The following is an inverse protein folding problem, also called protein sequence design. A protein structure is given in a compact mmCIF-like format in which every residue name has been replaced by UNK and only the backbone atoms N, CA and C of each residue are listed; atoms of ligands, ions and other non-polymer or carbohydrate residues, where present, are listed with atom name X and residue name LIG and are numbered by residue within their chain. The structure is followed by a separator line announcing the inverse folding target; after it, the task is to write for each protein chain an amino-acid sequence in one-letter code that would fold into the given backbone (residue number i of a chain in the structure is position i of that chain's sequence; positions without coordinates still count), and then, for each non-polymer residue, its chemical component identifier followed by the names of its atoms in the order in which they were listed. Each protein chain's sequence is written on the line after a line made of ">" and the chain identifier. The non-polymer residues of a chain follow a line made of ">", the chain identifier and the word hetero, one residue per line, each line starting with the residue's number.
data_IF_157957080731
#
_entry.id   IF_157957080731
#
_cell.length_a   1.000
_cell.length_b   1.000
_cell.length_c   1.000
_cell.angle_alpha   90.00
_cell.angle_beta   90.00
_cell.angle_gamma   90.00
#
_symmetry.space_group_name_H-M   'P 1'
#
loop_
_entity.id
_entity.type
_entity.pdbx_description
1 polymer ?
#
# COMPACT_ATOMS: atom_id res chain seq x y z
N UNK A 1 -20.41 49.22 42.67
CA UNK A 1 -19.18 48.92 41.79
C UNK A 1 -18.69 47.48 43.05
N UNK A 2 -19.75 46.49 41.64
CA UNK A 2 -18.76 45.06 42.04
C UNK A 2 -17.56 44.50 40.37
N UNK A 3 -17.05 44.38 40.10
CA UNK A 3 -15.60 44.50 39.74
C UNK A 3 -15.91 42.63 38.93
N UNK A 4 -15.71 43.12 37.31
CA UNK A 4 -15.89 41.77 36.61
C UNK A 4 -14.41 41.07 36.82
N UNK A 5 -14.41 39.98 36.92
CA UNK A 5 -13.32 38.95 36.25
C UNK A 5 -13.78 37.57 35.73
N UNK A 6 -13.53 37.46 34.34
CA UNK A 6 -13.75 36.99 33.41
C UNK A 6 -12.99 35.29 33.80
N UNK A 7 -12.92 34.30 33.90
CA UNK A 7 -11.56 33.18 33.87
C UNK A 7 -12.20 31.91 32.62
N UNK A 8 -11.55 32.48 31.56
CA UNK A 8 -11.66 31.74 30.79
C UNK A 8 -10.28 31.42 30.02
N UNK A 9 -9.35 30.62 30.51
CA UNK A 9 -8.30 30.54 29.51
C UNK A 9 -7.52 28.66 30.05
N UNK A 10 -8.55 28.20 30.85
CA UNK A 10 -8.14 26.53 31.43
C UNK A 10 -8.69 25.39 30.31
N UNK A 11 -9.99 26.29 29.51
CA UNK A 11 -10.41 24.80 28.51
C UNK A 11 -9.34 25.03 26.69
N UNK A 12 -8.93 25.95 26.66
CA UNK A 12 -8.11 25.67 25.49
C UNK A 12 -6.91 25.02 25.46
N UNK A 13 -6.16 25.12 26.49
CA UNK A 13 -4.86 24.62 26.84
C UNK A 13 -4.45 23.34 26.97
N UNK A 14 -5.51 22.55 26.92
CA UNK A 14 -5.83 20.77 27.31
C UNK A 14 -6.32 20.65 26.16
N UNK A 15 -7.06 21.12 24.90
CA UNK A 15 -6.94 21.01 23.80
C UNK A 15 -6.05 20.85 22.47
N UNK A 16 -5.06 21.94 23.03
CA UNK A 16 -3.66 21.61 22.17
C UNK A 16 -2.74 21.03 22.62
N UNK A 17 -2.78 19.62 23.57
CA UNK A 17 -1.96 19.16 24.38
C UNK A 17 -1.96 17.70 23.63
N UNK A 18 -3.02 17.53 23.04
CA UNK A 18 -3.70 16.20 22.64
C UNK A 18 -3.54 16.42 21.10
N UNK A 19 -3.19 16.97 20.44
CA UNK A 19 -2.74 17.00 18.78
C UNK A 19 -1.41 16.86 18.99
N UNK A 20 -0.44 17.14 19.82
CA UNK A 20 0.93 16.81 20.15
C UNK A 20 1.62 15.32 20.41
N UNK A 21 0.40 14.58 20.60
CA UNK A 21 0.80 13.01 20.30
C UNK A 21 0.58 12.66 19.04
N UNK A 22 2.40 13.20 18.09
CA UNK A 22 2.44 13.24 17.04
C UNK A 22 1.96 11.31 17.20
N UNK A 23 2.15 11.04 15.66
CA UNK A 23 2.05 9.46 15.53
C UNK A 23 3.51 9.07 15.46
N UNK A 24 3.46 8.05 16.50
CA UNK A 24 4.83 7.37 16.49
C UNK A 24 4.89 6.67 15.56
N UNK A 25 5.50 6.89 14.11
CA UNK A 25 5.85 5.90 13.48
C UNK A 25 7.12 5.33 14.02
N UNK A 26 7.28 3.64 13.66
CA UNK A 26 8.02 3.13 14.53
C UNK A 26 9.84 3.44 13.80
N UNK A 27 10.78 3.84 14.78
CA UNK A 27 11.85 3.88 13.74
C UNK A 27 12.26 2.75 12.62
N UNK A 28 12.84 2.71 11.37
CA UNK A 28 13.06 1.76 10.85
C UNK A 28 14.00 1.01 11.69
N UNK A 29 13.46 -0.73 11.39
CA UNK A 29 14.45 -1.58 12.02
C UNK A 29 15.16 -2.46 11.04
N UNK A 30 15.94 -3.48 11.08
CA UNK A 30 16.25 -4.34 10.27
C UNK A 30 15.78 -5.96 11.03
N UNK A 31 15.18 -6.63 9.77
CA UNK A 31 14.70 -7.77 9.88
C UNK A 31 16.14 -8.80 9.99
N UNK A 32 15.56 -9.64 10.86
CA UNK A 32 16.67 -11.19 10.66
C UNK A 32 16.31 -12.11 9.25
N UNK A 33 15.43 -11.51 8.26
CA UNK A 33 15.53 -12.00 6.95
C UNK A 33 16.68 -11.02 5.59
N UNK A 34 17.59 -10.37 6.27
CA UNK A 34 18.44 -9.19 5.44
C UNK A 34 17.40 -8.06 5.04
N UNK A 35 16.82 -7.57 5.16
CA UNK A 35 15.64 -6.52 5.03
C UNK A 35 15.49 -5.42 5.95
N UNK A 36 15.85 -3.89 5.43
CA UNK A 36 15.14 -2.83 6.69
C UNK A 36 13.63 -2.80 6.35
N UNK A 37 12.81 -2.65 7.65
CA UNK A 37 11.26 -2.52 7.57
C UNK A 37 10.92 -1.15 8.57
N UNK A 38 10.35 -0.26 7.90
CA UNK A 38 9.29 0.55 9.03
C UNK A 38 7.87 0.45 8.64
N UNK A 39 7.22 0.53 10.17
CA UNK A 39 6.01 0.25 9.71
C UNK A 39 5.06 2.02 9.78
N UNK A 40 4.53 2.11 8.79
CA UNK A 40 3.95 3.65 8.71
C UNK A 40 2.47 3.49 8.43
N UNK A 41 1.96 3.85 9.66
CA UNK A 41 0.20 3.33 9.68
C UNK A 41 0.16 2.14 9.72
N UNK A 42 -0.64 2.07 8.46
CA UNK A 42 -1.52 0.93 8.35
C UNK A 42 -0.63 0.41 7.16
N UNK A 43 0.59 0.70 6.37
CA UNK A 43 1.74 0.37 5.41
C UNK A 43 2.84 -0.39 6.36
N UNK A 44 3.54 -1.13 5.76
CA UNK A 44 4.61 -2.12 6.06
C UNK A 44 5.34 -1.53 4.63
N UNK A 45 6.71 -0.95 5.20
CA UNK A 45 7.60 -0.75 4.17
C UNK A 45 8.71 -1.44 4.38
N UNK A 46 9.14 -2.41 3.15
CA UNK A 46 10.68 -2.75 3.21
C UNK A 46 11.40 -2.92 2.02
N UNK A 47 12.54 -3.12 2.53
CA UNK A 47 13.30 -2.69 1.54
C UNK A 47 14.58 -4.07 1.56
N UNK A 48 14.95 -4.81 0.87
CA UNK A 48 16.27 -6.09 1.54
C UNK A 48 17.47 -5.63 0.75
N UNK A 49 18.01 -6.20 2.11
CA UNK A 49 19.71 -5.65 2.14
C UNK A 49 20.11 -5.86 0.43
N UNK A 50 20.16 -6.48 -0.07
CA UNK A 50 20.48 -7.45 -1.59
C UNK A 50 19.74 -7.18 -2.98
N UNK A 51 20.36 -6.63 -3.93
CA UNK A 51 20.01 -6.69 -5.32
C UNK A 51 20.54 -8.18 -6.28
N UNK A 52 18.97 -9.19 -6.56
CA UNK A 52 19.36 -10.50 -6.43
C UNK A 52 18.57 -10.40 -8.20
N UNK A 53 19.60 -10.22 -9.14
CA UNK A 53 19.05 -9.33 -10.10
C UNK A 53 18.80 -11.13 -11.05
N UNK A 54 19.52 -12.17 -10.98
CA UNK A 54 19.53 -13.80 -11.60
C UNK A 54 18.24 -14.06 -10.84
N UNK A 55 17.59 -13.73 -9.82
CA UNK A 55 16.41 -13.88 -9.92
C UNK A 55 15.22 -13.06 -9.76
N UNK A 56 15.43 -11.91 -10.19
CA UNK A 56 14.43 -10.88 -10.69
C UNK A 56 13.22 -11.71 -11.54
N UNK A 57 13.09 -12.42 -12.18
CA UNK A 57 12.12 -13.15 -12.49
C UNK A 57 10.82 -13.84 -11.93
N UNK A 58 11.57 -14.67 -10.75
CA UNK A 58 11.37 -15.01 -9.82
C UNK A 58 10.02 -14.07 -8.88
N UNK A 59 10.38 -12.58 -9.05
CA UNK A 59 9.58 -12.04 -8.29
C UNK A 59 9.89 -10.66 -7.73
N UNK A 60 9.17 -9.41 -8.12
CA UNK A 60 9.63 -7.98 -7.43
C UNK A 60 10.37 -7.83 -6.17
N UNK A 61 10.30 -9.14 -5.17
CA UNK A 61 11.23 -9.24 -3.63
C UNK A 61 12.63 -8.55 -4.48
N UNK A 62 13.20 -9.47 -5.11
CA UNK A 62 14.60 -10.05 -5.57
C UNK A 62 15.12 -8.63 -5.65
N UNK A 63 14.48 -7.38 -6.15
CA UNK A 63 15.09 -6.24 -6.98
C UNK A 63 14.47 -4.87 -6.76
N UNK A 64 13.61 -4.88 -5.23
CA UNK A 64 13.06 -3.68 -5.47
C UNK A 64 12.41 -3.32 -3.85
N UNK A 65 12.94 -2.31 -3.49
CA UNK A 65 11.89 -1.88 -2.26
C UNK A 65 10.37 -1.98 -2.41
N UNK A 66 9.66 -2.34 -1.37
CA UNK A 66 7.90 -2.08 -1.82
C UNK A 66 7.34 -1.75 -0.23
N UNK A 67 6.44 -1.20 -0.44
CA UNK A 67 5.24 -0.74 0.15
C UNK A 67 3.94 -1.75 0.72
N UNK A 68 3.15 -1.74 1.52
CA UNK A 68 2.02 -2.51 0.99
C UNK A 68 1.00 -2.06 2.46
N UNK A 69 -0.24 -2.26 2.17
CA UNK A 69 -1.72 -2.46 3.49
C UNK A 69 -2.53 -3.20 2.70
N UNK A 70 -3.12 -3.91 3.54
CA UNK A 70 -4.39 -5.03 3.16
C UNK A 70 -5.20 -4.92 4.27
N UNK A 71 -5.96 -6.43 4.13
CA UNK A 71 -7.00 -6.63 5.28
C UNK A 71 -5.88 -7.29 6.30
N UNK A 72 -7.37 -8.07 7.12
CA UNK A 72 -6.91 -8.64 8.17
C UNK A 72 -6.14 -9.83 7.32
N UNK A 73 -5.42 -10.88 8.53
CA UNK A 73 -5.01 -12.12 7.77
C UNK A 73 -5.23 -13.10 7.73
N UNK A 74 -5.55 -13.82 6.90
CA UNK A 74 -5.90 -15.36 6.40
C UNK A 74 -5.17 -16.67 7.26
N UNK A 75 -5.86 -17.56 6.83
CA UNK A 75 -5.18 -18.77 7.90
C UNK A 75 -3.50 -18.94 7.85
N UNK A 76 -2.72 -18.37 6.64
CA UNK A 76 -1.64 -18.33 6.47
C UNK A 76 -0.81 -17.21 7.07
N UNK A 77 -1.61 -16.57 7.80
CA UNK A 77 -0.96 -15.45 8.32
C UNK A 77 -0.89 -13.96 6.95
N UNK A 78 -1.18 -13.95 6.10
CA UNK A 78 -1.19 -13.09 4.88
C UNK A 78 -2.81 -12.46 5.32
N UNK A 79 -2.47 -10.93 4.38
CA UNK A 79 -3.70 -10.42 4.30
C UNK A 79 -4.72 -10.96 3.11
N UNK A 80 -5.81 -10.98 3.18
CA UNK A 80 -6.98 -11.63 2.04
C UNK A 80 -6.48 -10.63 1.12
N UNK A 81 -6.62 -9.46 1.10
CA UNK A 81 -6.40 -8.28 0.17
C UNK A 81 -5.42 -8.06 0.40
N UNK A 82 -4.46 -7.29 -0.79
CA UNK A 82 -3.31 -6.10 -0.54
C UNK A 82 -2.96 -5.46 -1.28
N UNK A 83 -2.83 -3.93 -0.95
CA UNK A 83 -2.45 -2.74 -2.48
C UNK A 83 -0.91 -2.97 -2.09
N UNK A 84 0.16 -3.00 -2.95
CA UNK A 84 1.35 -2.88 -2.95
C UNK A 84 1.97 -2.05 -3.93
N UNK A 85 2.97 -0.99 -3.54
CA UNK A 85 3.65 0.43 -3.92
C UNK A 85 5.12 -0.55 -4.30
N UNK A 86 5.69 -0.58 -5.22
CA UNK A 86 7.06 -1.18 -5.62
C UNK A 86 8.07 -0.37 -6.44
N UNK A 87 8.61 -0.24 -5.65
CA UNK A 87 9.96 0.74 -6.35
C UNK A 87 10.87 -0.07 -6.52
N UNK A 88 11.24 -0.20 -8.02
CA UNK A 88 12.11 -1.43 -8.58
C UNK A 88 13.19 -0.57 -8.62
N UNK A 89 14.61 -0.75 -8.01
CA UNK A 89 15.62 -0.35 -7.46
C UNK A 89 17.01 -0.65 -8.79
N UNK A 90 16.60 -1.24 -10.00
CA UNK A 90 17.47 -1.33 -11.48
C UNK A 90 17.10 -0.21 -11.68
N UNK A 91 15.90 0.31 -11.88
CA UNK A 91 15.40 1.50 -13.14
C UNK A 91 14.60 2.95 -12.28
N UNK A 92 14.35 2.48 -10.75
CA UNK A 92 13.52 3.59 -10.22
C UNK A 92 12.43 4.15 -10.70
N UNK A 93 11.63 2.72 -11.67
CA UNK A 93 10.43 3.01 -12.00
C UNK A 93 8.93 2.93 -10.42
N UNK A 94 8.49 3.39 -10.01
CA UNK A 94 7.39 3.09 -9.60
C UNK A 94 6.47 2.41 -9.49
N UNK A 95 5.60 1.18 -9.41
CA UNK A 95 4.64 0.60 -9.76
C UNK A 95 3.53 -0.03 -8.76
N UNK A 96 2.58 -0.39 -8.90
CA UNK A 96 1.33 -0.77 -8.10
C UNK A 96 0.85 -2.16 -8.39
N UNK A 97 0.64 -2.99 -7.20
CA UNK A 97 0.51 -4.17 -7.54
C UNK A 97 -0.95 -4.41 -6.66
N UNK A 98 -2.11 -5.36 -7.02
CA UNK A 98 -3.25 -5.92 -5.99
C UNK A 98 -2.84 -7.20 -6.06
N UNK A 99 -2.95 -8.09 -4.69
CA UNK A 99 -3.29 -9.66 -4.23
C UNK A 99 -4.45 -9.54 -3.60
N UNK A 100 -4.09 -10.90 -4.11
CA UNK A 100 -6.12 -11.50 -3.33
C UNK A 100 -5.16 -12.70 -3.04
N UNK A 101 -5.48 -12.94 -1.67
CA UNK A 101 -4.89 -14.38 -0.78
C UNK A 101 -5.91 -14.91 0.08
N UNK A 102 -7.25 -14.42 -0.66
CA UNK A 102 -8.31 -15.14 0.06
C UNK A 102 -8.43 -16.61 -0.07
N UNK A 103 -8.77 -17.17 1.23
CA UNK A 103 -8.72 -18.34 1.84
C UNK A 103 -9.48 -19.09 0.60
N UNK A 104 -8.96 -20.27 0.11
CA UNK A 104 -9.02 -20.76 -0.73
C UNK A 104 -8.73 -20.47 -2.54
N UNK A 105 -8.20 -19.82 -2.47
CA UNK A 105 -7.19 -19.14 -4.06
C UNK A 105 -7.41 -18.39 -4.21
N UNK A 106 -7.55 -17.71 -5.67
CA UNK A 106 -7.34 -16.76 -6.10
C UNK A 106 -9.09 -16.31 -6.13
N UNK A 107 -9.64 -15.55 -5.62
CA UNK A 107 -11.42 -15.24 -5.83
C UNK A 107 -11.53 -14.23 -6.36
N UNK A 108 -10.57 -13.11 -7.67
CA UNK A 108 -10.94 -12.47 -8.16
C UNK A 108 -11.53 -12.95 -9.72
N UNK A 109 -12.66 -12.48 -9.98
CA UNK A 109 -13.28 -13.00 -11.08
C UNK A 109 -12.57 -12.15 -12.38
N UNK A 110 -11.43 -12.71 -13.61
CA UNK A 110 -10.48 -11.82 -14.13
C UNK A 110 -11.43 -11.25 -15.12
N UNK A 111 -13.22 -11.62 -15.80
CA UNK A 111 -14.21 -11.18 -16.43
C UNK A 111 -14.66 -10.34 -16.16
N UNK A 112 -14.58 -9.63 -15.19
CA UNK A 112 -15.11 -8.23 -14.16
C UNK A 112 -13.96 -7.46 -13.79
N UNK A 113 -14.14 -6.12 -14.10
CA UNK A 113 -13.69 -4.95 -13.86
C UNK A 113 -13.09 -5.11 -12.14
N UNK A 114 -11.39 -5.34 -11.57
CA UNK A 114 -11.61 -4.54 -10.13
C UNK A 114 -11.74 -2.83 -10.17
N UNK A 115 -12.41 -2.36 -9.29
CA UNK A 115 -13.01 -0.90 -9.03
C UNK A 115 -11.84 -0.52 -7.83
N UNK A 116 -11.49 0.47 -7.51
CA UNK A 116 -10.56 1.36 -7.05
C UNK A 116 -11.20 3.02 -6.60
N UNK A 117 -11.60 3.17 -5.91
CA UNK A 117 -12.05 4.48 -5.64
C UNK A 117 -11.62 5.13 -4.53
N UNK A 118 -11.03 6.74 -4.93
CA UNK A 118 -10.55 7.53 -3.76
C UNK A 118 -11.93 8.64 -3.17
N UNK A 119 -12.06 8.69 -2.09
CA UNK A 119 -13.50 9.33 -1.39
C UNK A 119 -14.66 9.34 -2.27
N UNK A 120 -15.05 10.39 -3.11
CA UNK A 120 -16.43 10.81 -3.12
C UNK A 120 -15.36 10.84 -4.92
N UNK A 121 -14.75 10.60 -5.53
CA UNK A 121 -14.23 10.24 -6.97
C UNK A 121 -15.06 9.49 -7.64
N UNK A 122 -15.23 9.22 -9.16
CA UNK A 122 -15.90 8.07 -9.93
C UNK A 122 -14.72 7.09 -9.99
N UNK A 123 -14.75 5.37 -9.76
CA UNK A 123 -14.12 4.56 -9.36
C UNK A 123 -13.18 4.40 -10.38
N UNK A 124 -12.10 4.26 -10.39
CA UNK A 124 -11.23 3.66 -11.41
C UNK A 124 -11.49 2.21 -12.09
N UNK A 125 -11.51 1.89 -13.24
CA UNK A 125 -11.83 0.49 -13.47
C UNK A 125 -10.60 0.06 -13.99
N UNK A 126 -10.10 -0.99 -13.25
CA UNK A 126 -9.20 -2.03 -13.96
C UNK A 126 -9.94 -3.04 -14.30
N UNK A 127 -9.20 -3.48 -15.61
CA UNK A 127 -9.80 -4.72 -16.81
C UNK A 127 -8.81 -5.54 -16.50
N UNK A 128 -8.86 -6.85 -16.30
CA UNK A 128 -7.45 -7.85 -16.33
C UNK A 128 -7.08 -8.37 -17.99
N UNK A 129 -5.96 -8.23 -18.11
CA UNK A 129 -5.57 -8.06 -20.04
C UNK A 129 -5.40 -6.95 -20.39
N UNK A 130 -5.88 -5.62 -20.11
CA UNK A 130 -6.00 -4.42 -20.44
C UNK A 130 -5.26 -3.36 -19.46
N UNK A 131 -5.47 -3.13 -18.19
CA UNK A 131 -5.01 -2.56 -17.27
C UNK A 131 -4.10 -3.29 -16.02
N UNK A 132 -4.81 -4.68 -16.07
CA UNK A 132 -3.81 -5.68 -14.92
C UNK A 132 -3.42 -6.80 -15.60
N UNK A 133 -2.54 -6.92 -14.58
CA UNK A 133 -1.40 -8.17 -15.88
C UNK A 133 -1.10 -8.87 -14.48
N UNK A 134 -0.69 -10.37 -14.53
CA UNK A 134 0.01 -11.12 -13.44
C UNK A 134 1.75 -11.23 -13.77
N UNK A 135 2.33 -10.66 -13.50
CA UNK A 135 3.97 -10.72 -13.54
C UNK A 135 4.98 -11.99 -12.82
N UNK A 136 5.48 -12.08 -13.23
CA UNK A 136 6.99 -13.28 -12.14
C UNK A 136 5.99 -14.38 -12.10
N UNK A 137 6.26 -15.41 -11.52
CA UNK A 137 5.66 -16.85 -10.86
C UNK A 137 4.22 -16.40 -10.13
N UNK A 138 3.86 -15.43 -9.91
CA UNK A 138 2.99 -15.10 -8.94
C UNK A 138 1.62 -15.29 -9.51
N UNK A 139 0.67 -15.75 -9.54
CA UNK A 139 -0.67 -15.89 -9.67
C UNK A 139 -1.59 -15.64 -9.24
N UNK A 140 -1.94 -14.30 -8.05
CA UNK A 140 -2.81 -13.65 -7.87
C UNK A 140 -1.89 -12.36 -7.06
N UNK A 141 -0.98 -12.11 -7.66
CA UNK A 141 -0.86 -10.59 -8.21
C UNK A 141 -1.02 -9.56 -9.07
N UNK A 142 -1.69 -8.81 -9.17
CA UNK A 142 -1.81 -8.37 -10.12
C UNK A 142 -1.37 -7.19 -10.85
N UNK A 143 -0.12 -6.51 -11.17
CA UNK A 143 0.36 -5.28 -11.70
C UNK A 143 -0.77 -4.82 -12.56
N UNK A 144 -1.17 -3.15 -12.61
CA UNK A 144 -1.06 -2.30 -13.39
C UNK A 144 -0.25 -2.04 -14.49
N UNK A 145 -0.97 -2.14 -15.55
CA UNK A 145 -0.02 -2.73 -17.01
C UNK A 145 -0.34 -1.31 -17.57
N UNK A 146 -0.87 -0.47 -17.39
CA UNK A 146 -1.62 0.62 -18.31
C UNK A 146 -0.84 1.95 -17.72
N UNK A 147 0.46 2.25 -18.34
CA UNK A 147 0.82 3.58 -17.12
C UNK A 147 0.56 4.72 -17.09
N UNK A 148 -0.38 5.23 -17.82
CA UNK A 148 -1.62 6.07 -17.58
C UNK A 148 -2.58 6.09 -15.94
N UNK A 149 -2.87 4.98 -16.28
CA UNK A 149 -3.59 4.51 -15.00
C UNK A 149 -2.88 3.94 -13.49
N UNK A 150 -1.49 3.66 -13.84
CA UNK A 150 -0.91 3.18 -12.75
C UNK A 150 -0.33 5.25 -12.26
N UNK A 151 0.22 5.65 -12.83
CA UNK A 151 0.79 6.80 -12.50
C UNK A 151 -0.50 7.73 -11.76
N UNK A 152 -1.54 7.90 -12.49
CA UNK A 152 -2.76 8.08 -12.06
C UNK A 152 -3.49 7.59 -10.35
N UNK A 153 -3.76 6.30 -10.43
CA UNK A 153 -3.33 5.58 -9.08
C UNK A 153 -2.53 5.93 -8.09
N UNK A 154 -0.96 6.24 -8.94
CA UNK A 154 0.21 6.24 -7.62
C UNK A 154 -0.22 7.73 -6.88
N UNK A 155 -0.83 8.94 -8.13
CA UNK A 155 -0.74 10.50 -7.72
C UNK A 155 -2.48 10.45 -6.89
N UNK A 156 -3.38 9.60 -6.79
CA UNK A 156 -4.37 9.76 -5.49
C UNK A 156 -4.05 9.12 -4.82
N UNK A 157 -3.19 7.99 -4.28
CA UNK A 157 -2.28 7.20 -3.53
C UNK A 157 -1.78 8.37 -2.69
N UNK A 158 -1.12 9.32 -3.07
CA UNK A 158 -0.07 10.24 -2.48
C UNK A 158 -1.10 11.60 -1.46
N UNK A 159 -2.50 11.01 -2.36
CA UNK A 159 -3.12 12.34 -1.86
C UNK A 159 -4.28 12.55 -0.86
N UNK A 160 -4.97 11.17 -1.25
CA UNK A 160 -6.20 10.76 -0.28
C UNK A 160 -5.34 9.76 1.00
N UNK A 161 -6.63 9.66 1.71
CA UNK A 161 -6.44 9.44 3.00
C UNK A 161 -6.99 7.82 3.32
N UNK A 162 -7.79 7.63 2.10
CA UNK A 162 -8.22 6.25 1.95
C UNK A 162 -8.31 5.76 0.59
N UNK A 163 -8.91 4.56 0.47
CA UNK A 163 -9.52 4.09 -1.01
C UNK A 163 -10.54 3.01 -0.40
N UNK A 164 -11.28 2.75 -1.13
CA UNK A 164 -12.41 1.76 -1.26
C UNK A 164 -11.80 0.98 -2.35
N UNK A 165 -11.73 -0.11 -2.10
CA UNK A 165 -11.08 -1.52 -2.98
C UNK A 165 -12.46 -2.32 -3.32
N UNK A 166 -12.88 -2.95 -4.49
CA UNK A 166 -14.00 -3.44 -4.93
C UNK A 166 -13.25 -4.26 -5.98
N UNK A 167 -13.80 -5.63 -5.69
CA UNK A 167 -12.81 -6.89 -6.32
C UNK A 167 -14.18 -7.69 -6.36
N UNK A 168 -14.54 -8.00 -7.93
CA UNK A 168 -15.49 -8.77 -7.96
C UNK A 168 -14.85 -10.09 -7.92
N UNK A 169 -15.94 -11.77 -7.46
CA UNK A 169 -15.52 -12.56 -6.77
C UNK A 169 -16.03 -13.70 -7.45
N UNK A 170 -14.79 -14.55 -8.16
CA UNK A 170 -15.30 -15.76 -9.22
C UNK A 170 -16.20 -16.77 -8.31
N UNK A 171 -17.64 -17.44 -9.42
CA UNK A 171 -18.44 -18.12 -9.26
C UNK A 171 -19.62 -17.69 -9.50
N UNK A 172 -21.02 -18.39 -9.02
CA UNK A 172 -22.10 -18.44 -10.01
C UNK A 172 -22.80 -17.49 -9.66
N UNK A 173 -22.59 -16.56 -8.65
CA UNK A 173 -23.10 -15.29 -8.18
C UNK A 173 -22.96 -13.44 -8.68
N UNK A 174 -23.22 -13.01 -9.81
CA UNK A 174 -22.57 -12.18 -10.88
C UNK A 174 -22.76 -11.14 -9.36
N UNK A 175 -23.19 -11.15 -8.50
CA UNK A 175 -23.05 -10.02 -7.70
C UNK A 175 -21.83 -10.17 -6.82
N UNK A 176 -21.57 -10.76 -6.26
CA UNK A 176 -20.63 -11.39 -5.43
C UNK A 176 -19.55 -10.48 -5.73
N UNK A 177 -18.74 -9.83 -4.87
CA UNK A 177 -18.04 -8.67 -4.69
C UNK A 177 -17.09 -8.53 -3.12
N UNK A 178 -15.78 -8.74 -2.97
CA UNK A 178 -15.30 -7.83 -1.62
C UNK A 178 -15.07 -6.44 -2.04
N UNK A 179 -15.71 -5.79 -0.97
CA UNK A 179 -15.49 -4.10 -0.44
C UNK A 179 -15.07 -4.11 0.70
N UNK A 180 -13.64 -3.53 0.25
CA UNK A 180 -12.02 -3.37 0.82
C UNK A 180 -12.22 -1.88 1.22
N UNK A 181 -12.08 -1.19 2.70
CA UNK A 181 -11.30 -0.33 2.70
C UNK A 181 -9.99 -0.13 3.08
N UNK A 182 -9.21 0.57 1.91
CA UNK A 182 -7.33 0.41 2.09
C UNK A 182 -7.02 2.47 2.73
N UNK A 183 -6.13 1.93 3.98
CA UNK A 183 -5.76 3.29 4.45
C UNK A 183 -4.88 3.82 3.70
N UNK A 184 -4.33 4.89 3.12
CA UNK A 184 -3.27 5.71 2.07
C UNK A 184 -2.68 6.82 3.13
N UNK A 185 -2.84 6.80 4.89
CA UNK A 185 -1.95 7.51 5.71
C UNK A 185 -0.43 7.22 5.53
N UNK A 186 0.03 6.05 4.66
CA UNK A 186 1.22 5.78 5.48
C UNK A 186 2.47 5.82 3.91
N UNK A 187 1.30 6.23 3.00
CA UNK A 187 2.06 6.08 1.42
C UNK A 187 2.80 6.69 1.41
N UNK A 188 2.84 8.06 1.60
CA UNK A 188 4.38 9.25 1.50
C UNK A 188 5.21 8.92 2.57
N UNK A 189 5.50 8.55 3.28
CA UNK A 189 6.32 8.17 4.58
C UNK A 189 7.08 6.80 3.96
N UNK A 190 6.07 5.85 3.46
CA UNK A 190 6.52 4.74 2.51
C UNK A 190 7.51 4.80 1.36
N UNK A 191 7.21 5.85 1.11
CA UNK A 191 7.91 6.17 -0.55
C UNK A 191 9.16 6.77 -0.04
N UNK A 192 8.98 7.83 0.81
CA UNK A 192 10.57 8.42 1.70
C UNK A 192 11.41 7.14 2.17
N UNK A 193 10.89 6.00 2.62
CA UNK A 193 11.37 5.32 3.48
C UNK A 193 12.37 4.42 1.99
N UNK A 194 11.17 4.03 0.62
CA UNK A 194 11.91 3.31 -0.39
C UNK A 194 12.94 3.91 -0.57
N UNK A 195 12.68 5.58 -1.09
CA UNK A 195 13.80 6.08 -1.43
C UNK A 195 15.34 6.29 -0.61
N UNK A 196 14.85 6.32 0.70
CA UNK A 196 16.09 6.52 1.15
C UNK A 196 16.83 5.44 1.39
N UNK A 197 16.23 3.50 1.25
CA UNK A 197 16.70 2.45 1.74
C UNK A 197 16.76 1.80 0.33
N UNK A 198 16.40 2.78 -1.19
CA UNK A 198 16.73 2.06 -1.88
C UNK A 198 18.36 2.34 -2.31
N UNK A 199 18.86 2.41 -1.13
CA UNK A 199 20.79 1.92 -1.82
C UNK A 199 20.90 1.58 -3.06
N UNK A 200 21.73 2.65 -4.01
CA UNK A 200 22.60 1.65 -5.27
C UNK A 200 23.59 0.54 -4.67
N UNK A 201 23.55 -0.47 -5.93
CA UNK A 201 24.47 -1.38 -6.05
C UNK A 201 25.62 -1.20 -5.39
N UNK A 202 26.24 0.41 -5.51
CA UNK A 202 27.37 0.60 -4.88
C UNK A 202 27.81 0.99 -3.47
N UNK A 203 26.72 0.86 -2.81
CA UNK A 203 27.30 1.40 -1.03
C UNK A 203 26.98 -0.56 -0.51
N UNK A 204 26.82 -1.77 -1.47
CA UNK A 204 26.98 -2.85 -0.76
C UNK A 204 28.00 -3.41 -1.30
N UNK A 205 29.24 -2.79 -1.39
CA UNK A 205 30.44 -3.62 -1.87
C UNK A 205 31.66 -2.59 -0.66
#
# INVERSE_FOLDING_TARGET
>A
MISMKHSVPFLLAALTAMFAAGQVAGEPFHHPFGEWREYNRDWLAVCPDAIEEENASAGYYYVSCFASTGTGQNEAGQPDYKLTLILNRLNGELDVAFSDQADGGTSFDRNRPLRIRFGSEPPMLLTYGTDLETRYTTVNQYFVSDPAKRDALIAAMREKASATLVIPLAGDDPQAFADIRLSMQGVLASLDFMDAYARRVEEYN
#
